data_IF_991513129625
#
_entry.id   IF_991513129625
#
_cell.length_a   1.000
_cell.length_b   1.000
_cell.length_c   1.000
_cell.angle_alpha   90.00
_cell.angle_beta   90.00
_cell.angle_gamma   90.00
#
_symmetry.space_group_name_H-M   'P 1'
#
loop_
_entity.id
_entity.type
_entity.pdbx_description
1 polymer ?
#
# COMPACT_ATOMS: atom_id res chain seq x y z
N UNK A 1 1.06 -38.91 3.18
CA UNK A 1 1.77 -37.62 3.61
C UNK A 1 3.00 -38.11 4.33
N UNK A 2 3.93 -37.41 4.49
CA UNK A 2 5.66 -37.90 5.19
C UNK A 2 5.30 -36.83 6.58
N UNK A 3 5.25 -37.39 7.61
CA UNK A 3 5.24 -36.68 8.72
C UNK A 3 5.79 -35.57 9.00
N UNK A 4 6.78 -35.29 8.53
CA UNK A 4 7.91 -33.83 8.31
C UNK A 4 6.70 -32.40 7.86
N UNK A 5 5.62 -32.86 6.63
CA UNK A 5 4.55 -31.75 5.80
C UNK A 5 3.75 -31.40 7.61
N UNK A 6 3.67 -32.25 8.33
CA UNK A 6 3.36 -31.21 10.07
C UNK A 6 3.42 -30.42 10.31
N UNK A 7 4.67 -30.03 10.46
CA UNK A 7 5.63 -29.03 10.86
C UNK A 7 5.14 -27.89 9.92
N UNK A 8 4.48 -26.97 10.80
CA UNK A 8 4.26 -25.62 9.99
C UNK A 8 5.38 -24.64 9.77
N UNK A 9 6.49 -25.18 10.16
CA UNK A 9 7.69 -24.35 9.88
C UNK A 9 8.73 -24.58 8.24
N UNK A 10 8.41 -25.95 8.63
CA UNK A 10 8.92 -26.61 7.45
C UNK A 10 8.30 -26.17 5.76
N UNK A 11 6.68 -26.06 6.11
CA UNK A 11 5.82 -25.68 4.62
C UNK A 11 6.58 -24.63 4.86
N UNK A 12 6.49 -23.61 5.53
CA UNK A 12 7.13 -21.98 5.20
C UNK A 12 8.41 -22.19 4.59
N UNK A 13 9.19 -22.44 4.86
CA UNK A 13 10.34 -23.11 4.25
C UNK A 13 10.59 -23.25 3.30
N UNK A 14 9.73 -24.39 2.69
CA UNK A 14 9.34 -24.80 1.29
C UNK A 14 9.05 -23.48 0.64
N UNK A 15 7.42 -22.90 1.28
CA UNK A 15 7.14 -21.46 0.10
C UNK A 15 8.24 -20.58 0.24
N UNK A 16 9.17 -20.46 1.43
CA UNK A 16 10.25 -19.78 0.91
C UNK A 16 11.15 -19.71 0.54
N UNK A 17 11.18 -20.83 0.13
CA UNK A 17 12.13 -21.25 -1.38
C UNK A 17 11.57 -20.95 -2.19
N UNK A 18 10.57 -21.05 -2.67
CA UNK A 18 9.33 -20.47 -3.73
C UNK A 18 9.38 -19.29 -4.08
N UNK A 19 9.13 -18.38 -3.15
CA UNK A 19 8.93 -17.14 -2.39
C UNK A 19 9.49 -16.36 -1.49
N UNK A 20 10.72 -16.01 -1.65
CA UNK A 20 11.95 -15.09 -0.93
C UNK A 20 11.34 -14.24 -0.16
N UNK A 21 10.97 -13.52 -1.20
CA UNK A 21 10.69 -12.08 -0.66
C UNK A 21 8.96 -11.68 -1.00
N UNK A 22 8.24 -12.07 0.19
CA UNK A 22 6.86 -12.05 0.37
C UNK A 22 6.34 -10.37 0.23
N UNK A 23 7.05 -9.63 0.13
CA UNK A 23 7.01 -7.77 0.25
C UNK A 23 6.72 -7.01 -1.56
N UNK A 24 7.77 -7.86 -2.09
CA UNK A 24 7.50 -7.67 -3.85
C UNK A 24 6.49 -8.40 -4.44
N UNK A 25 6.64 -7.91 -5.80
CA UNK A 25 5.49 -8.62 -6.65
C UNK A 25 6.02 -10.13 -7.11
N UNK A 26 5.50 -11.19 -6.66
CA UNK A 26 5.97 -12.22 -7.14
C UNK A 26 6.55 -12.44 -8.98
N UNK A 27 7.01 -12.86 -9.31
CA UNK A 27 7.58 -12.93 -11.02
C UNK A 27 6.39 -14.48 -10.80
N UNK A 28 6.17 -14.09 -12.43
CA UNK A 28 4.99 -15.15 -13.11
C UNK A 28 5.34 -16.87 -12.58
N UNK A 29 7.14 -17.16 -12.85
CA UNK A 29 7.13 -18.38 -11.99
C UNK A 29 6.86 -18.71 -10.84
N UNK A 30 6.82 -18.29 -9.54
CA UNK A 30 6.73 -18.07 -8.35
C UNK A 30 4.74 -17.89 -8.39
N UNK A 31 4.25 -17.46 -9.13
CA UNK A 31 3.04 -17.04 -8.78
C UNK A 31 2.65 -18.43 -9.65
N UNK A 32 2.87 -19.11 -10.47
CA UNK A 32 2.69 -20.60 -10.90
C UNK A 32 3.25 -21.51 -10.25
N UNK A 33 3.71 -21.61 -9.49
CA UNK A 33 4.78 -22.60 -8.92
C UNK A 33 3.62 -22.83 -7.45
N UNK A 34 3.48 -21.48 -6.77
CA UNK A 34 2.49 -21.30 -5.69
C UNK A 34 1.08 -21.95 -6.20
N UNK A 35 0.62 -21.47 -7.11
CA UNK A 35 -0.74 -21.99 -7.50
C UNK A 35 -1.05 -23.74 -7.81
N UNK A 36 0.00 -24.12 -8.15
CA UNK A 36 0.23 -25.11 -8.76
C UNK A 36 0.11 -26.04 -7.15
N UNK A 37 1.11 -25.71 -6.38
CA UNK A 37 1.53 -26.47 -4.97
C UNK A 37 0.22 -26.26 -3.94
N UNK A 38 -0.59 -24.68 -4.17
CA UNK A 38 -1.83 -24.93 -3.78
C UNK A 38 -3.06 -25.81 -4.00
N UNK A 39 -2.72 -26.17 -5.07
CA UNK A 39 -3.97 -27.43 -5.62
C UNK A 39 -3.00 -29.17 -5.50
N UNK A 40 -2.17 -29.36 -4.91
CA UNK A 40 -1.43 -30.44 -5.05
C UNK A 40 -2.08 -31.34 -4.01
N UNK A 41 -2.22 -31.14 -2.54
CA UNK A 41 -2.55 -31.30 -1.45
C UNK A 41 -3.08 -30.65 -0.54
N UNK A 42 -4.29 -30.95 0.03
CA UNK A 42 -4.85 -30.52 1.58
C UNK A 42 -3.85 -29.56 2.54
N UNK A 43 -2.43 -30.28 2.90
CA UNK A 43 -1.57 -29.77 3.51
C UNK A 43 -0.68 -28.36 2.97
N UNK A 44 -0.72 -28.26 1.41
CA UNK A 44 0.09 -27.59 1.16
C UNK A 44 -0.64 -26.38 0.70
N UNK A 45 -1.91 -26.96 0.12
CA UNK A 45 -3.41 -25.43 -0.21
C UNK A 45 -3.27 -24.35 0.81
N UNK A 46 -3.53 -24.75 2.32
CA UNK A 46 -3.68 -22.92 2.75
C UNK A 46 -2.70 -22.37 2.66
N UNK A 47 -1.28 -23.16 3.30
CA UNK A 47 0.10 -22.22 3.04
C UNK A 47 0.38 -21.96 1.99
N UNK A 48 0.06 -22.96 0.75
CA UNK A 48 0.75 -22.32 -0.56
C UNK A 48 -0.40 -20.59 -1.10
N UNK A 49 -1.96 -20.90 -0.65
CA UNK A 49 -2.84 -19.59 -0.85
C UNK A 49 -2.40 -18.93 -0.32
N UNK A 50 -1.62 -19.01 1.14
CA UNK A 50 -1.42 -17.91 1.94
C UNK A 50 -0.87 -16.74 1.30
N UNK A 51 0.46 -17.54 0.48
CA UNK A 51 1.72 -17.37 -0.08
C UNK A 51 1.37 -16.12 -1.44
N UNK A 52 0.55 -17.41 -1.84
CA UNK A 52 -0.25 -16.69 -3.24
C UNK A 52 -0.70 -15.15 -2.88
N UNK A 53 -2.02 -14.67 -2.08
CA UNK A 53 -1.93 -13.92 -2.13
C UNK A 53 -1.66 -12.83 -0.95
N UNK A 54 -0.76 -13.17 -0.63
CA UNK A 54 0.23 -12.04 0.46
C UNK A 54 0.72 -10.90 -0.37
N UNK A 55 0.41 -10.71 -1.31
CA UNK A 55 0.85 -9.77 -2.32
C UNK A 55 0.34 -10.01 -4.17
N UNK A 56 -0.49 -8.47 -3.57
CA UNK A 56 -1.56 -7.98 -4.32
C UNK A 56 -1.16 -7.12 -5.87
N UNK A 57 -0.68 -7.38 -6.87
CA UNK A 57 -0.52 -5.94 -7.48
C UNK A 57 -1.50 -4.88 -7.85
N UNK A 58 -2.86 -5.37 -7.64
CA UNK A 58 -3.97 -4.61 -7.92
C UNK A 58 -5.72 -5.22 -7.19
N UNK A 59 -5.44 -4.36 -6.68
CA UNK A 59 -7.37 -4.42 -5.72
C UNK A 59 -8.09 -5.12 -6.38
N UNK A 60 -8.32 -5.27 -8.19
CA UNK A 60 -9.25 -6.10 -8.86
C UNK A 60 -9.06 -7.39 -8.72
N UNK A 61 -7.97 -7.80 -8.68
CA UNK A 61 -7.66 -9.54 -8.08
C UNK A 61 -8.36 -9.72 -7.58
N UNK A 62 -8.78 -9.11 -6.07
CA UNK A 62 -10.18 -9.49 -5.29
C UNK A 62 -11.74 -9.48 -5.91
N UNK A 63 -11.99 -8.53 -7.15
CA UNK A 63 -12.93 -7.88 -7.50
C UNK A 63 -13.21 -9.68 -8.55
N UNK A 64 -12.15 -9.95 -9.64
CA UNK A 64 -11.93 -11.05 -10.35
C UNK A 64 -12.66 -12.57 -9.26
N UNK A 65 -12.81 -12.65 -8.50
CA UNK A 65 -13.04 -13.79 -7.27
C UNK A 65 -14.73 -13.47 -7.56
N UNK A 66 -15.29 -12.59 -7.62
CA UNK A 66 -16.82 -12.65 -7.53
C UNK A 66 -16.97 -13.31 -8.73
N UNK A 67 -18.59 -13.95 -8.63
CA UNK A 67 -19.32 -14.57 -9.73
C UNK A 67 -19.23 -13.84 -11.09
N UNK A 68 -19.03 -14.58 -11.90
CA UNK A 68 -18.55 -13.83 -13.38
C UNK A 68 -19.06 -12.97 -13.64
N UNK A 69 -20.58 -13.21 -13.56
CA UNK A 69 -22.27 -12.70 -14.24
C UNK A 69 -21.93 -11.18 -13.51
N UNK A 70 -20.94 -10.74 -12.85
CA UNK A 70 -21.56 -9.71 -12.01
C UNK A 70 -20.69 -8.51 -13.12
N UNK A 71 -19.55 -9.15 -13.67
CA UNK A 71 -18.67 -8.15 -14.72
C UNK A 71 -18.82 -8.15 -16.07
N UNK A 72 -19.37 -7.85 -17.12
CA UNK A 72 -18.92 -7.84 -18.58
C UNK A 72 -17.68 -7.25 -18.65
N UNK A 73 -17.26 -7.47 -19.86
CA UNK A 73 -16.21 -7.16 -20.46
C UNK A 73 -15.94 -5.61 -19.97
N UNK A 74 -14.62 -5.15 -19.88
CA UNK A 74 -14.32 -3.51 -19.55
C UNK A 74 -15.39 -3.22 -17.97
N UNK A 75 -15.43 -4.21 -17.46
CA UNK A 75 -15.49 -3.66 -15.64
C UNK A 75 -16.95 -2.77 -15.87
N UNK A 76 -17.96 -3.42 -16.40
CA UNK A 76 -19.32 -2.91 -16.71
C UNK A 76 -20.33 -4.10 -16.22
N UNK A 77 -20.67 -3.10 -14.97
CA UNK A 77 -22.17 -4.24 -14.05
C UNK A 77 -22.98 -4.44 -15.27
N UNK A 78 -23.35 -6.29 -14.76
CA UNK A 78 -24.42 -6.59 -16.10
C UNK A 78 -25.78 -7.29 -14.43
N UNK A 79 -25.63 -6.51 -13.22
CA UNK A 79 -26.61 -7.06 -12.75
C UNK A 79 -25.97 -6.31 -10.92
N UNK A 80 -26.73 -5.97 -10.42
CA UNK A 80 -26.56 -5.10 -8.92
C UNK A 80 -25.47 -6.05 -8.06
N UNK A 81 -24.92 -5.88 -7.35
CA UNK A 81 -23.95 -6.54 -6.60
C UNK A 81 -24.45 -6.57 -5.00
N UNK A 82 -24.71 -8.02 -4.77
CA UNK A 82 -25.47 -8.49 -3.59
C UNK A 82 -24.39 -9.08 -2.59
N UNK A 83 -24.82 -8.72 -1.36
CA UNK A 83 -23.91 -8.86 -0.29
C UNK A 83 -23.32 -10.11 -0.42
N UNK A 84 -23.87 -11.06 -1.02
CA UNK A 84 -23.31 -12.61 -1.26
C UNK A 84 -22.35 -12.72 -1.97
N UNK A 85 -22.13 -11.80 -2.91
CA UNK A 85 -21.31 -12.16 -4.16
C UNK A 85 -19.80 -11.77 -3.72
N UNK A 86 -19.55 -10.90 -2.21
CA UNK A 86 -18.50 -10.83 -1.95
C UNK A 86 -18.01 -11.84 -1.05
N UNK A 87 -18.41 -12.99 -0.59
CA UNK A 87 -18.19 -14.26 -0.22
C UNK A 87 -16.87 -15.27 -0.96
N UNK A 88 -16.78 -15.11 -1.67
CA UNK A 88 -15.82 -16.01 -2.31
C UNK A 88 -14.16 -14.59 -2.63
N UNK A 89 -14.59 -13.17 -2.60
CA UNK A 89 -13.98 -12.38 -2.39
C UNK A 89 -13.16 -12.26 -1.07
N UNK A 90 -14.17 -12.63 0.08
CA UNK A 90 -13.47 -12.49 1.25
C UNK A 90 -12.65 -14.14 1.80
N UNK A 91 -12.91 -15.45 0.78
CA UNK A 91 -12.19 -15.90 1.25
C UNK A 91 -10.29 -15.57 1.20
N UNK A 92 -10.42 -14.84 0.07
CA UNK A 92 -9.02 -14.25 -0.40
C UNK A 92 -8.48 -12.92 0.33
N UNK A 93 -9.33 -12.09 0.78
CA UNK A 93 -8.85 -10.58 1.12
C UNK A 93 -8.34 -10.64 2.42
N UNK A 94 -8.70 -11.82 3.30
CA UNK A 94 -7.28 -12.39 4.52
C UNK A 94 -6.09 -11.92 4.16
N UNK A 95 -5.74 -12.96 3.22
CA UNK A 95 -4.40 -13.22 3.10
C UNK A 95 -3.65 -12.08 2.64
N UNK A 96 -4.69 -11.09 2.19
CA UNK A 96 -3.54 -10.07 1.27
C UNK A 96 -2.95 -9.25 3.01
N UNK A 97 -2.01 -8.70 2.24
CA UNK A 97 -0.70 -8.27 3.73
C UNK A 97 -0.20 -6.72 2.46
N UNK A 98 0.21 -6.91 1.35
CA UNK A 98 1.26 -6.20 0.46
C UNK A 98 0.18 -6.04 -0.86
N UNK A 99 -0.33 -4.47 -0.61
CA UNK A 99 -1.22 -4.40 -2.10
C UNK A 99 -0.29 -3.09 -2.43
N UNK A 100 -0.19 -3.07 -3.75
CA UNK A 100 0.18 -2.45 -5.14
C UNK A 100 -0.63 -2.08 -6.00
N UNK A 101 -0.37 -0.61 -6.52
CA UNK A 101 -1.39 -0.13 -6.86
C UNK A 101 -1.01 0.79 -7.75
N UNK A 102 -0.70 0.64 -9.27
CA UNK A 102 0.05 1.01 -10.47
C UNK A 102 -0.62 1.49 -11.36
N UNK A 103 -0.79 2.54 -11.87
CA UNK A 103 -1.07 2.72 -13.57
C UNK A 103 -1.51 1.38 -14.56
N UNK A 104 -0.21 0.65 -14.41
CA UNK A 104 -0.38 -0.50 -15.34
C UNK A 104 -1.22 -1.43 -15.00
N UNK A 105 -1.70 -1.65 -13.73
CA UNK A 105 -2.30 -2.47 -13.19
C UNK A 105 -4.05 -2.39 -13.06
N UNK A 106 -4.45 -1.28 -13.94
CA UNK A 106 -5.77 -0.66 -13.75
C UNK A 106 -6.37 -0.58 -14.76
N UNK A 107 -7.32 -1.44 -15.42
CA UNK A 107 -7.89 -1.18 -16.92
C UNK A 107 -8.05 0.32 -17.03
N UNK A 108 -7.41 0.18 -18.31
CA UNK A 108 -7.44 1.84 -19.02
C UNK A 108 -9.21 2.19 -19.43
N UNK A 109 -10.10 2.00 -18.61
CA UNK A 109 -11.01 2.26 -19.34
C UNK A 109 -12.12 2.97 -18.23
N UNK A 110 -12.92 4.19 -18.93
CA UNK A 110 -13.47 5.21 -18.23
C UNK A 110 -14.57 4.78 -17.17
N UNK A 111 -14.88 3.42 -17.44
CA UNK A 111 -15.70 2.80 -16.30
C UNK A 111 -15.42 2.24 -15.03
N UNK A 112 -13.89 2.38 -14.94
CA UNK A 112 -12.90 2.33 -13.49
C UNK A 112 -13.48 2.72 -12.74
N UNK A 113 -13.55 3.98 -13.08
CA UNK A 113 -13.93 5.32 -11.48
C UNK A 113 -15.84 4.74 -11.13
N UNK A 114 -16.11 4.17 -12.13
CA UNK A 114 -17.82 4.44 -11.64
C UNK A 114 -17.59 3.09 -10.44
N UNK A 115 -17.17 1.74 -11.47
CA UNK A 115 -16.91 0.55 -10.49
C UNK A 115 -16.32 1.18 -9.21
N UNK A 116 -15.25 1.78 -8.48
CA UNK A 116 -15.05 1.98 -7.31
C UNK A 116 -16.12 2.27 -6.74
N UNK A 117 -16.81 3.45 -7.12
CA UNK A 117 -17.67 3.95 -6.38
C UNK A 117 -18.75 2.99 -5.78
N UNK A 118 -19.17 2.56 -6.89
CA UNK A 118 -20.40 1.35 -7.13
C UNK A 118 -20.08 -0.07 -5.89
N UNK A 119 -18.40 -0.49 -5.86
CA UNK A 119 -17.65 -0.99 -4.76
C UNK A 119 -17.44 -0.58 -3.49
N UNK A 120 -17.64 0.95 -3.22
CA UNK A 120 -17.42 1.75 -2.00
C UNK A 120 -18.97 1.71 -1.18
N UNK A 121 -20.03 1.82 -2.08
CA UNK A 121 -21.03 1.75 -1.71
C UNK A 121 -21.74 0.12 -1.24
N UNK A 122 -21.46 -0.66 -1.77
CA UNK A 122 -22.11 -2.21 -2.21
C UNK A 122 -20.61 -2.82 -0.82
N UNK A 123 -19.73 -2.04 -0.44
CA UNK A 123 -18.69 -2.87 0.45
C UNK A 123 -19.24 -2.73 1.59
N UNK A 124 -19.92 -3.72 1.69
CA UNK A 124 -20.16 -4.09 3.72
C UNK A 124 -19.59 -3.39 5.01
N UNK A 125 -17.81 -4.14 5.06
CA UNK A 125 -17.08 -3.66 5.76
C UNK A 125 -15.32 -3.07 5.17
N UNK A 126 -15.24 -2.57 6.28
CA UNK A 126 -13.42 -2.89 5.65
C UNK A 126 -12.69 -4.26 5.43
N UNK A 127 -12.08 -4.74 4.24
CA UNK A 127 -12.12 -5.88 3.84
C UNK A 127 -10.81 -6.82 3.92
N UNK A 128 -9.59 -5.60 3.65
CA UNK A 128 -8.02 -6.25 4.19
C UNK A 128 -7.75 -5.98 5.55
N UNK A 129 -7.96 -7.12 6.55
CA UNK A 129 -8.06 -7.05 8.01
C UNK A 129 -6.39 -6.85 7.88
N UNK A 130 -5.70 -7.47 7.28
CA UNK A 130 -4.63 -7.92 7.42
C UNK A 130 -3.20 -7.22 6.68
N UNK A 131 -3.82 -6.33 5.94
CA UNK A 131 -3.30 -5.17 4.84
C UNK A 131 -2.18 -4.50 5.94
N UNK A 132 -0.44 -4.66 5.50
CA UNK A 132 0.54 -4.20 5.95
C UNK A 132 1.07 -2.98 5.33
N UNK A 133 0.77 -3.35 4.49
CA UNK A 133 1.95 -2.26 3.05
C UNK A 133 0.97 -1.86 2.01
N UNK A 134 0.40 -0.56 2.02
CA UNK A 134 -0.09 -0.37 0.95
C UNK A 134 1.17 0.87 -0.18
N UNK A 135 0.96 0.38 -1.26
CA UNK A 135 1.84 1.29 -2.29
C UNK A 135 1.24 1.56 -3.25
N UNK A 136 0.63 2.75 -3.38
CA UNK A 136 -0.20 3.48 -4.26
C UNK A 136 0.08 4.47 -5.11
N UNK A 137 0.96 4.45 -6.19
CA UNK A 137 1.17 4.69 -7.52
C UNK A 137 0.25 5.37 -8.76
N UNK A 138 -0.80 5.33 -8.49
CA UNK A 138 -1.87 5.78 -9.68
C UNK A 138 -1.69 7.32 -9.79
N UNK A 139 -1.32 7.15 -11.25
CA UNK A 139 -1.43 8.93 -11.67
C UNK A 139 -2.24 8.19 -13.05
N UNK A 140 -3.19 8.94 -13.74
CA UNK A 140 -3.96 10.62 -13.15
C UNK A 140 -5.09 10.88 -12.10
N UNK A 141 -4.96 9.65 -11.52
CA UNK A 141 -7.05 9.50 -11.14
C UNK A 141 -7.06 9.41 -9.90
N UNK A 142 -7.02 10.57 -8.89
CA UNK A 142 -7.40 10.72 -7.72
C UNK A 142 -8.04 9.96 -7.08
N UNK A 143 -9.33 10.06 -7.82
CA UNK A 143 -10.70 9.72 -7.55
C UNK A 143 -10.90 8.23 -7.11
N UNK A 144 -9.93 7.38 -7.80
CA UNK A 144 -9.90 6.04 -7.22
C UNK A 144 -9.83 5.64 -6.15
N UNK A 145 -8.45 6.34 -5.29
CA UNK A 145 -8.27 6.26 -4.48
C UNK A 145 -9.05 6.44 -2.69
N UNK A 146 -9.55 7.71 -3.53
CA UNK A 146 -10.58 7.95 -2.67
C UNK A 146 -11.86 7.72 -2.44
N UNK A 147 -12.28 6.71 -3.25
CA UNK A 147 -13.25 5.74 -3.70
C UNK A 147 -12.91 4.28 -2.74
N UNK A 148 -11.76 4.02 -2.83
CA UNK A 148 -11.37 2.50 -2.11
C UNK A 148 -10.38 3.06 -0.64
N UNK A 149 -10.19 4.43 -0.13
CA UNK A 149 -9.99 4.52 0.99
C UNK A 149 -10.39 3.82 1.86
N UNK A 150 -11.90 3.34 2.30
CA UNK A 150 -12.58 2.65 3.39
C UNK A 150 -12.07 1.00 3.06
N UNK A 151 -11.49 0.56 1.95
CA UNK A 151 -10.85 -0.23 2.13
C UNK A 151 -9.32 -0.58 2.46
N UNK A 152 -8.93 0.26 2.06
CA UNK A 152 -7.60 0.19 1.89
C UNK A 152 -6.80 0.96 3.26
N UNK A 153 -7.60 1.36 4.45
CA UNK A 153 -7.33 2.37 5.78
C UNK A 153 -7.71 1.32 6.17
N UNK A 154 -7.09 0.77 6.97
CA UNK A 154 -6.94 -0.45 7.83
C UNK A 154 -5.91 -0.45 9.16
N UNK A 155 -6.30 -0.92 10.24
CA UNK A 155 -5.83 -0.54 11.78
C UNK A 155 -5.05 -1.20 11.64
N UNK A 156 -4.40 -2.43 11.12
CA UNK A 156 -2.90 -3.37 10.55
C UNK A 156 -1.89 -2.85 9.88
N UNK A 157 -2.46 -1.55 8.92
CA UNK A 157 -1.72 -0.98 7.92
C UNK A 157 -0.30 -0.16 8.88
N UNK A 158 0.96 -0.42 8.00
CA UNK A 158 2.71 -0.22 8.72
C UNK A 158 3.01 0.77 7.87
N UNK A 159 3.12 0.16 6.87
CA UNK A 159 3.97 0.91 5.42
C UNK A 159 3.07 1.58 4.90
N UNK A 160 2.67 2.74 4.50
CA UNK A 160 2.30 3.10 3.11
C UNK A 160 3.28 4.30 2.06
N UNK A 161 3.31 4.23 0.79
CA UNK A 161 3.88 4.64 -0.25
C UNK A 161 2.42 5.61 -0.64
N UNK A 162 2.43 6.77 -0.63
CA UNK A 162 1.80 7.40 -1.68
C UNK A 162 2.48 8.21 -2.68
N UNK A 163 2.36 8.05 -4.30
CA UNK A 163 2.83 8.97 -5.21
C UNK A 163 1.58 10.56 -5.11
N UNK A 164 2.84 11.13 -6.36
CA UNK A 164 2.64 12.32 -6.30
C UNK A 164 1.14 12.93 -6.07
N UNK A 165 0.59 13.64 -4.78
CA UNK A 165 -0.66 14.23 -4.61
C UNK A 165 -0.21 15.55 -5.33
N UNK A 166 -1.60 15.86 -6.05
CA UNK A 166 -1.79 16.86 -7.22
C UNK A 166 -3.37 17.86 -6.41
N UNK A 167 -3.65 17.49 -5.69
CA UNK A 167 -4.83 17.97 -5.40
C UNK A 167 -5.11 17.91 -3.58
N UNK A 168 -5.88 19.36 -3.27
CA UNK A 168 -6.58 19.56 -2.18
C UNK A 168 -7.41 18.24 -1.57
N UNK A 169 -8.11 17.53 -2.37
CA UNK A 169 -9.08 16.64 -1.82
C UNK A 169 -8.30 15.72 -1.15
N UNK A 170 -7.12 15.09 -1.70
CA UNK A 170 -5.95 13.70 -1.96
C UNK A 170 -5.41 14.54 -0.67
N UNK A 171 -5.04 15.47 -0.13
CA UNK A 171 -4.32 15.62 1.03
C UNK A 171 -5.08 15.91 2.34
N UNK A 172 -6.66 15.98 2.45
CA UNK A 172 -7.35 15.48 2.86
C UNK A 172 -7.57 14.28 3.85
N UNK A 173 -7.02 13.17 2.83
CA UNK A 173 -6.62 11.95 3.04
C UNK A 173 -6.33 11.49 4.10
N UNK A 174 -5.04 12.60 4.59
CA UNK A 174 -3.75 11.69 5.26
C UNK A 174 -4.68 12.03 6.64
N UNK A 175 -5.50 12.73 7.21
CA UNK A 175 -6.20 13.05 8.41
C UNK A 175 -6.98 11.79 8.63
N UNK A 176 -7.67 11.37 7.35
CA UNK A 176 -8.52 9.97 7.88
C UNK A 176 -7.41 8.77 7.76
N UNK A 177 -6.54 8.71 7.28
CA UNK A 177 -5.34 7.82 7.21
C UNK A 177 -4.39 7.81 8.93
N UNK A 178 -4.00 9.41 9.73
CA UNK A 178 -4.03 8.94 10.67
C UNK A 178 -5.08 8.33 11.53
N UNK A 179 -5.93 8.89 11.89
CA UNK A 179 -7.27 8.26 12.47
C UNK A 179 -7.47 6.57 12.21
N UNK A 180 -7.69 6.58 10.89
CA UNK A 180 -7.97 4.82 10.83
C UNK A 180 -6.42 4.08 10.87
N UNK A 181 -5.25 4.30 10.85
CA UNK A 181 -4.01 3.67 10.69
C UNK A 181 -2.90 3.86 12.13
N UNK A 182 -3.16 3.37 13.50
CA UNK A 182 -2.63 3.79 14.02
C UNK A 182 -1.55 3.08 14.35
N UNK A 183 -1.02 1.32 13.43
CA UNK A 183 0.24 1.11 13.73
C UNK A 183 0.97 1.72 12.40
N UNK A 184 0.76 2.68 11.63
CA UNK A 184 1.69 3.43 10.80
C UNK A 184 3.14 3.47 11.43
N UNK A 185 4.82 3.16 10.69
CA UNK A 185 5.48 3.39 10.97
C UNK A 185 6.59 3.59 9.92
N UNK A 186 6.10 3.15 8.78
CA UNK A 186 6.63 4.07 7.50
C UNK A 186 5.60 4.55 6.63
N UNK A 187 6.53 5.75 6.17
CA UNK A 187 5.79 6.65 5.40
C UNK A 187 6.69 7.51 4.29
N UNK A 188 6.23 6.94 2.98
CA UNK A 188 6.93 7.79 2.18
C UNK A 188 5.52 8.34 1.29
N UNK A 189 5.56 9.92 1.18
CA UNK A 189 4.61 10.88 0.33
C UNK A 189 5.41 11.14 -0.63
N UNK A 190 5.18 10.59 -2.19
CA UNK A 190 5.92 11.64 -2.88
C UNK A 190 4.82 13.26 -3.19
N UNK A 191 5.63 14.36 -3.17
CA UNK A 191 5.33 15.58 -3.34
C UNK A 191 5.59 15.81 -4.68
N UNK A 192 4.72 16.38 -5.84
CA UNK A 192 4.87 17.05 -6.84
C UNK A 192 6.17 18.26 -6.73
N UNK A 193 6.67 19.09 -7.90
CA UNK A 193 7.96 19.68 -7.60
C UNK A 193 7.26 20.77 -7.45
N UNK A 194 6.07 21.55 -7.71
CA UNK A 194 5.11 22.67 -7.24
C UNK A 194 4.39 22.32 -5.96
N UNK A 195 5.03 21.83 -4.93
CA UNK A 195 4.36 22.06 -3.41
C UNK A 195 4.06 23.58 -3.51
N UNK A 196 2.36 23.91 -2.46
CA UNK A 196 2.49 25.18 -2.56
C UNK A 196 2.48 25.33 -0.95
N UNK A 197 3.09 26.31 0.08
CA UNK A 197 2.72 26.61 1.13
C UNK A 197 1.72 26.10 1.91
N UNK A 198 0.57 26.16 1.72
CA UNK A 198 -0.85 24.69 1.87
C UNK A 198 -0.69 23.77 2.29
N UNK A 199 0.26 23.22 0.90
CA UNK A 199 0.16 21.22 0.95
C UNK A 199 1.05 20.88 1.96
N UNK A 200 2.64 21.87 2.45
CA UNK A 200 3.42 21.45 3.25
C UNK A 200 3.15 21.69 4.70
N UNK A 201 1.61 22.42 5.07
CA UNK A 201 1.32 22.72 5.90
C UNK A 201 0.49 21.27 6.58
N UNK A 202 -0.43 21.15 5.96
CA UNK A 202 -1.05 20.00 5.86
C UNK A 202 -0.51 18.66 6.06
N UNK A 203 0.85 18.53 5.16
CA UNK A 203 1.59 17.73 5.75
C UNK A 203 2.45 17.42 6.66
N UNK A 204 2.56 18.57 7.36
CA UNK A 204 3.59 18.91 8.65
C UNK A 204 2.99 18.10 9.98
N UNK A 205 1.38 19.00 10.28
CA UNK A 205 -0.01 18.46 10.45
C UNK A 205 -0.24 16.96 11.11
N UNK A 206 -0.57 16.54 9.97
CA UNK A 206 -0.56 15.27 9.65
C UNK A 206 1.06 14.42 10.67
N UNK A 207 2.04 14.64 10.13
CA UNK A 207 3.06 14.29 11.05
C UNK A 207 3.78 14.67 12.50
N UNK A 208 2.91 15.85 12.51
CA UNK A 208 2.75 15.82 14.12
C UNK A 208 1.54 15.12 14.54
N UNK A 209 0.41 14.61 14.32
CA UNK A 209 -0.41 13.67 14.58
C UNK A 209 0.44 12.13 15.06
N UNK A 210 1.10 11.88 14.14
CA UNK A 210 1.99 10.49 14.83
C UNK A 210 2.51 10.26 15.69
N UNK A 211 2.61 9.12 16.71
CA UNK A 211 3.75 8.62 17.26
C UNK A 211 5.02 7.75 17.52
N UNK A 212 4.56 7.10 16.66
CA UNK A 212 5.41 5.91 16.44
C UNK A 212 6.08 5.45 15.08
N UNK A 213 6.37 6.69 14.38
CA UNK A 213 7.22 6.39 13.39
C UNK A 213 8.53 5.97 13.28
N UNK A 214 9.28 5.26 12.36
CA UNK A 214 10.37 4.74 12.69
C UNK A 214 10.93 5.07 11.37
N UNK A 215 10.10 5.15 10.06
CA UNK A 215 10.75 5.70 8.61
C UNK A 215 10.14 7.02 8.26
N UNK A 216 10.53 7.90 7.66
CA UNK A 216 9.47 9.08 7.46
C UNK A 216 10.52 9.88 5.79
N UNK A 217 9.67 9.84 4.63
CA UNK A 217 10.44 10.08 3.58
C UNK A 217 9.22 11.22 2.88
N UNK A 218 9.23 12.36 2.97
CA UNK A 218 8.42 13.86 2.47
C UNK A 218 9.29 14.46 2.00
N UNK A 219 9.15 15.44 1.45
CA UNK A 219 9.32 16.44 0.34
C UNK A 219 9.86 17.99 1.47
N UNK A 220 8.67 18.36 1.88
CA UNK A 220 8.69 19.56 2.71
C UNK A 220 8.11 19.21 4.10
N UNK A 221 8.09 20.01 5.02
CA UNK A 221 7.79 20.01 6.54
C UNK A 221 8.23 21.62 7.42
N UNK A 222 7.29 22.08 7.60
CA UNK A 222 7.56 23.12 8.42
C UNK A 222 8.54 23.23 9.95
N UNK A 223 8.89 24.12 10.20
CA UNK A 223 9.08 23.81 11.82
C UNK A 223 8.96 23.40 12.53
N UNK A 224 7.68 23.26 12.83
CA UNK A 224 6.62 22.36 13.84
C UNK A 224 7.10 20.94 13.95
N UNK A 225 6.75 20.50 12.88
CA UNK A 225 6.94 19.35 12.33
C UNK A 225 8.03 18.68 12.43
N UNK A 226 9.64 19.85 11.86
CA UNK A 226 10.70 19.50 12.47
C UNK A 226 11.02 19.01 13.89
N UNK A 227 10.32 20.63 14.81
CA UNK A 227 10.51 20.08 16.32
C UNK A 227 9.65 18.85 16.74
N UNK A 228 8.38 18.38 16.25
CA UNK A 228 8.12 17.18 16.48
C UNK A 228 9.20 15.95 16.32
N UNK A 229 9.54 15.74 14.82
CA UNK A 229 10.15 14.71 14.60
C UNK A 229 11.41 14.52 15.38
N UNK A 230 12.11 15.77 16.06
CA UNK A 230 13.55 15.64 17.27
C UNK A 230 12.75 14.95 18.40
N UNK A 231 11.60 14.61 18.43
CA UNK A 231 11.08 13.99 19.60
C UNK A 231 10.58 12.59 19.76
N UNK A 232 9.74 12.14 18.60
CA UNK A 232 9.85 10.82 18.31
C UNK A 232 10.80 9.67 18.49
N UNK A 233 10.89 9.08 19.71
CA UNK A 233 12.01 7.74 19.86
C UNK A 233 12.54 6.72 19.02
N UNK A 234 11.45 6.61 18.37
CA UNK A 234 11.48 5.09 17.51
C UNK A 234 12.19 5.36 16.18
N UNK A 235 12.40 7.19 15.85
CA UNK A 235 12.64 7.45 14.10
C UNK A 235 13.97 6.82 14.19
N UNK A 236 13.80 6.05 12.85
CA UNK A 236 15.49 5.64 12.39
C UNK A 236 15.67 6.07 11.49
N UNK A 237 15.23 6.77 10.40
CA UNK A 237 15.05 7.11 9.33
C UNK A 237 14.51 8.69 8.61
N UNK A 238 15.17 10.01 8.19
CA UNK A 238 14.34 10.49 7.50
C UNK A 238 14.86 10.89 6.15
N UNK A 239 14.18 10.85 5.17
CA UNK A 239 14.37 11.53 3.89
C UNK A 239 13.77 12.59 3.61
N UNK A 240 14.18 14.36 3.59
CA UNK A 240 13.86 14.67 3.03
C UNK A 240 13.91 14.81 1.63
N UNK A 241 12.83 14.69 0.66
CA UNK A 241 12.78 14.78 -1.38
C UNK A 241 12.98 16.20 -1.22
N UNK A 242 13.91 16.77 -1.90
CA UNK A 242 14.24 18.39 -2.86
C UNK A 242 14.31 18.29 -4.36
N UNK A 243 13.52 19.25 -5.33
CA UNK A 243 13.64 19.36 -5.75
C UNK A 243 14.61 19.81 -7.20
N UNK A 244 16.09 19.10 -6.54
CA UNK A 244 17.15 19.98 -7.47
C UNK A 244 17.18 19.31 -8.34
N UNK A 245 17.79 19.41 -9.83
CA UNK A 245 18.27 19.48 -10.97
C UNK A 245 19.62 18.60 -10.93
N UNK A 246 20.15 18.26 -10.31
CA UNK A 246 21.43 18.14 -10.07
C UNK A 246 21.19 16.29 -8.52
N UNK A 247 21.14 15.12 -9.17
CA UNK A 247 21.24 13.92 -7.83
C UNK A 247 22.45 14.21 -6.73
N UNK A 248 22.06 14.44 -5.58
CA UNK A 248 23.49 14.33 -4.82
C UNK A 248 22.82 14.16 -3.69
N UNK A 249 22.64 12.75 -3.07
CA UNK A 249 22.54 12.58 -1.59
C UNK A 249 23.50 12.87 -0.82
N UNK A 250 22.95 13.65 0.65
CA UNK A 250 23.86 14.05 1.47
C UNK A 250 23.22 13.51 2.60
N UNK A 251 24.01 12.70 3.77
CA UNK A 251 23.83 12.27 4.77
C UNK A 251 23.65 13.26 6.04
N UNK A 252 23.14 13.61 6.71
CA UNK A 252 23.32 14.54 7.27
C UNK A 252 22.70 13.56 8.92
N UNK A 253 23.57 14.28 9.57
CA UNK A 253 23.33 13.63 11.13
C UNK A 253 22.25 14.27 12.20
N UNK A 254 21.39 14.17 12.61
CA UNK A 254 20.47 14.93 13.06
C UNK A 254 20.88 14.77 14.87
N UNK A 255 20.91 16.23 15.66
CA UNK A 255 21.38 15.72 17.11
C UNK A 255 20.58 15.45 18.07
N UNK A 256 20.43 14.15 18.05
CA UNK A 256 19.74 13.47 19.46
C UNK A 256 20.47 13.34 20.33
N UNK A 257 20.12 13.83 21.81
CA UNK A 257 20.70 13.62 22.98
C UNK A 257 21.42 12.27 23.25
N UNK A 258 20.81 10.49 22.64
CA UNK A 258 21.04 9.63 22.92
C UNK A 258 20.86 8.65 21.42
N UNK A 259 20.51 9.16 20.29
CA UNK A 259 20.40 7.65 18.94
C UNK A 259 20.65 9.36 17.87
N UNK A 260 21.60 8.65 16.75
CA UNK A 260 21.80 9.36 15.56
C UNK A 260 20.45 8.79 14.79
N UNK A 261 19.98 10.00 14.41
CA UNK A 261 18.61 9.54 13.04
C UNK A 261 19.88 9.98 12.15
N UNK A 262 19.33 8.62 11.01
CA UNK A 262 20.30 9.27 9.58
C UNK A 262 18.98 9.48 8.81
N UNK A 263 19.68 10.96 8.29
CA UNK A 263 18.99 11.91 7.54
C UNK A 263 19.51 11.73 6.98
N UNK A 264 18.33 11.60 5.60
CA UNK A 264 18.95 11.12 4.11
C UNK A 264 17.82 12.24 3.13
N UNK A 265 19.05 13.59 2.56
CA UNK A 265 18.21 14.11 1.78
C UNK A 265 18.69 13.89 0.25
N UNK A 266 17.67 13.42 -0.72
CA UNK A 266 17.27 12.94 -1.50
C UNK A 266 17.27 14.16 -2.37
N UNK A 267 17.60 14.39 -3.48
CA UNK A 267 17.70 14.64 -4.55
C UNK A 267 16.68 13.96 -5.64
N UNK A 268 15.59 14.38 -6.24
CA UNK A 268 15.33 13.35 -7.57
C UNK A 268 15.24 14.27 -8.92
N UNK A 269 15.65 13.61 -9.94
CA UNK A 269 16.11 14.01 -11.15
C UNK A 269 14.62 13.58 -11.72
N UNK A 270 13.60 13.82 -11.87
CA UNK A 270 12.73 13.79 -12.37
C UNK A 270 12.99 13.06 -13.57
N UNK A 271 13.35 12.30 -14.53
CA UNK A 271 13.15 12.07 -16.10
C UNK A 271 12.15 11.69 -16.67
N UNK A 272 11.60 12.26 -17.76
CA UNK A 272 10.02 12.08 -18.28
C UNK A 272 8.86 12.69 -17.75
N UNK A 273 8.67 14.04 -18.25
CA UNK A 273 7.13 14.16 -19.09
C UNK A 273 7.45 14.39 -20.28
N UNK A 274 7.05 13.92 -21.38
CA UNK A 274 7.02 13.70 -22.62
C UNK A 274 5.61 12.77 -22.38
#
# INVERSE_FOLDING_TARGET
MHRTFRIPEVLHMVLLQIYPDQTQEPSSDETQALARLARTCKTFSEPALDALWSFQGTVFNVFKCMPSDIWAHNWILRRPILRRDWDRAFIYTHRVRYLLCSSHSFPAHANTLRVFEIVRLALPVAHLPQLRSLRWLLYPHPEQFLALAPLLFTPTLRRIFLGTFQTMSQLSLLSALAAHCPLLTHIDIDQPLIATVDSSQVISDFVCGLDHIESLEVAYLDQTAHNHIITLPRLKTLTLKTPNLKASTSRVHLPRKTDQILCVVRTYAYQHLR
#
